data_IF_744102136771
#
_entry.id   IF_744102136771
#
_cell.length_a   1.000
_cell.length_b   1.000
_cell.length_c   1.000
_cell.angle_alpha   90.00
_cell.angle_beta   90.00
_cell.angle_gamma   90.00
#
_symmetry.space_group_name_H-M   'P 1'
#
loop_
_entity.id
_entity.type
_entity.pdbx_description
1 polymer ?
#
# COMPACT_ATOMS: atom_id res chain seq x y z
N UNK A 1 18.40 -11.88 34.68
CA UNK A 1 17.31 -10.88 35.46
C UNK A 1 17.19 -9.63 34.48
N UNK A 2 15.98 -9.22 33.73
CA UNK A 2 15.78 -7.73 32.71
C UNK A 2 15.93 -6.94 33.81
N UNK A 3 16.58 -5.71 33.74
CA UNK A 3 17.09 -4.53 34.41
C UNK A 3 15.68 -3.72 34.97
N UNK A 4 13.99 -4.52 34.38
CA UNK A 4 13.12 -3.32 34.67
C UNK A 4 11.64 -4.06 35.30
N UNK A 5 12.08 -5.25 35.79
CA UNK A 5 10.66 -5.49 36.73
C UNK A 5 10.77 -4.83 37.88
N UNK A 6 9.66 -3.86 38.06
CA UNK A 6 9.12 -3.35 39.24
C UNK A 6 8.87 -4.42 40.03
N UNK A 7 9.50 -4.55 41.27
CA UNK A 7 9.23 -5.51 42.63
C UNK A 7 7.43 -4.80 42.82
N UNK A 8 7.45 -5.62 42.94
CA UNK A 8 5.45 -4.57 43.75
C UNK A 8 5.40 -5.07 44.85
N UNK A 9 6.29 -5.94 45.34
CA UNK A 9 6.09 -6.58 47.18
C UNK A 9 6.71 -5.15 47.52
N UNK A 10 6.89 -4.77 46.79
CA UNK A 10 7.58 -2.98 47.75
C UNK A 10 6.72 -1.95 47.41
N UNK A 11 5.49 -2.16 46.65
CA UNK A 11 4.64 -1.07 46.04
C UNK A 11 4.10 -0.40 47.41
N UNK A 12 4.41 0.39 47.76
CA UNK A 12 3.75 1.26 48.94
C UNK A 12 2.68 2.35 48.31
N UNK A 13 0.74 2.15 48.37
CA UNK A 13 0.29 3.72 47.25
C UNK A 13 0.43 4.90 48.49
N UNK A 14 0.83 4.43 49.78
CA UNK A 14 1.26 5.99 50.83
C UNK A 14 2.44 6.70 50.07
N UNK A 15 3.16 6.31 49.12
CA UNK A 15 4.28 7.08 49.31
C UNK A 15 4.40 7.85 47.96
N UNK A 16 5.20 8.98 47.61
CA UNK A 16 4.79 9.74 46.35
C UNK A 16 5.28 9.55 45.41
N UNK A 17 4.88 7.81 44.69
CA UNK A 17 5.37 7.69 43.66
C UNK A 17 5.00 8.47 42.48
N UNK A 18 4.22 9.55 42.47
CA UNK A 18 3.06 9.88 41.84
C UNK A 18 3.93 10.48 40.12
N UNK A 19 5.49 10.36 40.59
CA UNK A 19 6.29 11.28 39.51
C UNK A 19 6.56 9.91 38.63
N UNK A 20 6.93 8.77 38.88
CA UNK A 20 7.32 7.76 38.53
C UNK A 20 6.38 7.21 37.64
N UNK A 21 4.90 6.58 38.03
CA UNK A 21 4.05 6.92 37.04
C UNK A 21 3.80 7.37 36.22
N UNK A 22 3.79 8.75 36.00
CA UNK A 22 3.93 9.88 35.03
C UNK A 22 4.69 10.28 33.97
N UNK A 23 6.14 9.45 34.78
CA UNK A 23 7.35 9.71 33.80
C UNK A 23 6.78 7.93 32.92
N UNK A 24 6.40 6.96 33.21
CA UNK A 24 6.34 5.42 33.01
C UNK A 24 4.62 5.04 32.24
N UNK A 25 4.08 5.25 32.03
CA UNK A 25 2.45 5.58 31.63
C UNK A 25 2.40 5.46 29.82
N UNK A 26 2.61 4.02 29.13
CA UNK A 26 2.41 3.86 28.07
C UNK A 26 1.77 4.45 26.80
N UNK A 27 1.25 6.03 27.11
CA UNK A 27 1.34 6.90 26.20
C UNK A 27 1.94 8.23 26.48
N UNK A 28 2.08 8.90 25.29
CA UNK A 28 2.08 10.53 25.24
C UNK A 28 1.03 11.02 27.05
N UNK A 29 2.33 12.01 27.32
CA UNK A 29 1.35 12.88 28.11
C UNK A 29 2.28 13.90 28.48
N UNK A 30 1.60 15.28 28.01
CA UNK A 30 1.33 16.88 27.87
C UNK A 30 0.74 17.61 28.64
N UNK A 31 1.09 18.87 29.33
CA UNK A 31 0.38 19.70 29.76
C UNK A 31 0.30 20.55 29.89
N UNK A 32 -0.52 21.16 29.31
CA UNK A 32 -0.64 23.07 28.24
C UNK A 32 -1.31 24.16 29.86
N UNK A 33 -0.17 25.59 29.59
CA UNK A 33 -1.44 26.31 30.49
C UNK A 33 -2.36 27.17 29.44
N UNK A 34 -2.72 28.19 29.77
CA UNK A 34 -3.97 28.76 29.18
C UNK A 34 -3.55 29.34 27.64
N UNK A 35 -1.94 29.63 27.67
CA UNK A 35 -1.19 30.35 26.32
C UNK A 35 -0.78 28.96 25.27
N UNK A 36 -1.42 28.02 25.79
CA UNK A 36 -1.17 26.63 25.25
C UNK A 36 0.53 26.36 24.69
N UNK A 37 1.28 26.51 25.88
CA UNK A 37 2.41 26.02 26.20
C UNK A 37 2.51 24.76 26.62
N UNK A 38 3.04 24.28 26.57
CA UNK A 38 3.47 22.94 27.54
C UNK A 38 4.74 23.24 28.50
N UNK A 39 3.86 22.65 29.97
CA UNK A 39 5.05 23.12 31.08
C UNK A 39 5.40 21.75 31.42
N UNK A 40 5.02 20.84 30.83
CA UNK A 40 5.59 18.90 31.24
C UNK A 40 5.03 18.01 30.82
N UNK A 41 6.07 17.44 30.55
CA UNK A 41 5.90 15.93 29.69
C UNK A 41 6.53 15.16 30.02
N UNK A 42 6.03 13.87 29.85
CA UNK A 42 6.45 12.54 30.07
C UNK A 42 7.23 11.52 29.64
N UNK A 43 8.36 10.83 29.72
CA UNK A 43 9.58 10.27 29.36
C UNK A 43 9.05 9.98 27.58
N UNK A 44 7.98 9.26 27.27
CA UNK A 44 7.69 8.74 26.39
C UNK A 44 7.22 9.79 24.95
N UNK A 45 6.92 11.01 25.65
CA UNK A 45 6.63 12.30 24.71
C UNK A 45 7.80 12.78 24.34
N UNK A 46 9.07 12.87 25.62
CA UNK A 46 9.96 13.52 25.00
C UNK A 46 10.93 12.41 24.46
N UNK A 47 10.92 10.96 23.63
CA UNK A 47 11.67 9.90 22.94
C UNK A 47 11.21 10.03 21.92
N UNK A 48 9.79 10.93 21.56
CA UNK A 48 8.95 11.24 19.96
C UNK A 48 8.91 12.23 19.40
N UNK A 49 9.12 13.15 20.63
CA UNK A 49 8.69 14.77 20.20
C UNK A 49 9.76 15.87 20.61
N UNK A 50 10.88 14.79 21.48
CA UNK A 50 11.82 15.83 22.02
C UNK A 50 11.37 16.78 23.38
N UNK A 51 12.50 17.32 23.79
CA UNK A 51 12.43 18.30 25.04
C UNK A 51 11.54 19.64 24.67
N UNK A 52 10.09 19.48 24.71
CA UNK A 52 9.48 20.64 24.35
C UNK A 52 8.75 21.45 24.73
N UNK A 53 9.34 21.67 26.51
CA UNK A 53 8.42 22.10 27.86
C UNK A 53 8.76 23.93 27.14
N UNK A 54 7.68 24.64 26.94
CA UNK A 54 7.89 26.02 26.86
C UNK A 54 7.55 26.18 25.08
N UNK A 55 7.18 25.76 24.63
CA UNK A 55 6.74 25.24 23.39
C UNK A 55 5.65 25.34 23.00
N UNK A 56 5.29 25.68 22.27
CA UNK A 56 3.18 26.06 21.93
C UNK A 56 3.38 24.19 21.22
N UNK A 57 1.88 23.97 21.55
CA UNK A 57 1.78 22.69 21.51
C UNK A 57 0.80 22.34 19.88
N UNK A 58 0.39 23.18 19.21
CA UNK A 58 0.55 23.03 17.91
C UNK A 58 1.52 23.08 16.86
N UNK A 59 2.88 23.87 17.64
CA UNK A 59 3.65 24.20 16.92
C UNK A 59 4.30 22.87 17.09
N UNK A 60 4.83 22.02 17.95
CA UNK A 60 5.26 20.89 18.42
C UNK A 60 4.49 19.65 17.56
N UNK A 61 2.99 19.29 17.91
CA UNK A 61 2.79 18.40 17.21
C UNK A 61 1.64 18.46 15.82
N UNK A 62 2.11 19.62 15.35
CA UNK A 62 1.37 19.75 13.97
C UNK A 62 2.25 20.66 12.80
N UNK A 63 3.36 21.27 13.45
CA UNK A 63 4.08 22.38 12.95
C UNK A 63 2.98 23.62 12.02
N UNK A 64 2.25 23.85 13.10
CA UNK A 64 1.26 24.57 12.89
C UNK A 64 1.60 26.49 13.68
N UNK A 65 1.35 27.44 12.64
CA UNK A 65 1.53 28.85 13.44
C UNK A 65 0.13 29.16 14.10
N UNK A 66 -0.47 28.80 14.00
CA UNK A 66 -2.40 29.16 14.99
C UNK A 66 -2.63 28.10 15.59
N UNK A 67 -3.49 28.12 16.66
CA UNK A 67 -4.36 27.30 17.13
C UNK A 67 -4.60 26.16 16.56
N UNK A 68 -5.38 24.82 16.56
CA UNK A 68 -5.87 23.78 15.89
C UNK A 68 -7.25 24.31 16.08
N UNK A 69 -8.07 24.44 15.06
CA UNK A 69 -9.34 24.36 15.16
C UNK A 69 -9.64 23.03 15.56
N UNK A 70 -11.10 23.52 16.27
CA UNK A 70 -11.90 22.71 16.91
C UNK A 70 -10.85 21.71 18.55
N UNK A 71 -10.07 22.43 18.83
CA UNK A 71 -8.81 22.24 19.65
C UNK A 71 -9.36 21.48 21.24
N UNK A 72 -9.26 20.15 21.49
CA UNK A 72 -9.63 19.67 22.52
C UNK A 72 -9.60 20.15 23.52
N UNK A 73 -8.14 20.88 23.41
CA UNK A 73 -7.78 21.53 25.18
C UNK A 73 -8.15 22.66 25.43
N UNK A 74 -8.44 23.53 24.27
CA UNK A 74 -9.61 24.71 24.54
C UNK A 74 -10.58 24.65 24.61
N UNK A 75 -11.25 23.69 24.67
CA UNK A 75 -12.66 23.32 24.65
C UNK A 75 -12.33 23.02 26.34
N UNK A 76 -11.67 22.16 26.73
CA UNK A 76 -11.59 21.47 28.39
C UNK A 76 -11.27 23.12 29.07
N UNK A 77 -10.34 24.00 29.03
CA UNK A 77 -10.30 25.42 29.53
C UNK A 77 -11.73 26.17 29.05
N UNK A 78 -12.34 26.02 28.53
CA UNK A 78 -13.55 26.65 28.14
C UNK A 78 -14.50 26.11 29.22
N UNK A 79 -14.83 24.69 29.30
CA UNK A 79 -16.10 24.38 29.90
C UNK A 79 -15.67 23.47 30.76
N UNK A 80 -14.11 22.97 31.03
CA UNK A 80 -14.06 22.21 32.38
C UNK A 80 -14.10 20.64 31.93
N UNK A 81 -14.71 20.29 31.59
CA UNK A 81 -15.14 18.79 30.85
C UNK A 81 -13.86 17.82 30.00
N UNK A 82 -13.99 16.91 30.00
CA UNK A 82 -13.00 16.07 29.40
C UNK A 82 -13.50 15.91 28.02
N UNK A 83 -12.42 15.88 26.77
CA UNK A 83 -13.04 16.12 25.34
C UNK A 83 -11.53 14.81 25.22
N UNK A 84 -12.00 14.12 23.49
CA UNK A 84 -11.40 13.34 22.98
C UNK A 84 -11.68 13.69 21.57
N UNK A 85 -10.19 13.46 20.80
CA UNK A 85 -10.02 13.58 19.36
C UNK A 85 -9.51 12.51 19.11
N UNK A 86 -8.88 12.00 17.39
CA UNK A 86 -8.52 11.23 17.24
C UNK A 86 -7.75 12.73 16.11
N UNK A 87 -6.05 12.32 15.80
CA UNK A 87 -5.67 13.37 15.83
C UNK A 87 -4.49 12.79 14.44
N UNK A 88 -3.91 13.52 13.81
CA UNK A 88 -2.71 13.15 13.50
C UNK A 88 -1.50 14.15 13.57
N UNK A 89 -0.56 13.54 14.42
CA UNK A 89 0.34 14.70 15.04
C UNK A 89 1.87 13.72 14.03
N UNK A 90 3.11 14.99 14.02
CA UNK A 90 4.32 14.87 13.54
C UNK A 90 5.05 14.86 14.33
N UNK A 91 5.54 13.53 14.46
CA UNK A 91 7.27 13.10 15.34
C UNK A 91 8.48 13.80 14.79
N UNK A 92 9.62 13.95 15.77
CA UNK A 92 10.25 14.82 15.77
C UNK A 92 11.32 14.20 14.50
N UNK A 93 11.19 13.29 13.52
CA UNK A 93 11.59 12.47 12.59
C UNK A 93 10.79 13.04 11.65
N UNK A 94 10.31 13.64 11.93
CA UNK A 94 9.13 13.86 10.67
C UNK A 94 7.95 12.67 9.93
N UNK A 95 8.06 11.92 10.96
CA UNK A 95 6.94 11.23 10.66
C UNK A 95 5.38 11.29 11.24
N UNK A 96 4.44 11.28 10.38
CA UNK A 96 2.93 11.62 10.28
C UNK A 96 3.08 10.08 11.38
N UNK A 97 2.25 10.29 12.52
CA UNK A 97 1.36 9.38 13.83
C UNK A 97 -0.47 9.64 14.35
N UNK A 98 -0.95 8.89 13.83
CA UNK A 98 -2.59 8.88 14.29
C UNK A 98 -2.19 8.57 15.60
N UNK A 99 -3.07 9.40 16.37
CA UNK A 99 -3.12 9.38 18.46
C UNK A 99 -4.73 9.65 18.23
N UNK A 100 -5.03 8.74 19.35
CA UNK A 100 -6.31 9.55 20.13
C UNK A 100 -5.85 10.34 21.09
N UNK A 101 -6.83 11.45 21.57
CA UNK A 101 -5.95 12.33 22.41
C UNK A 101 -7.56 12.06 23.19
N UNK A 102 -7.13 12.84 24.77
CA UNK A 102 -7.79 12.98 25.51
C UNK A 102 -7.33 14.05 26.07
N UNK A 103 -8.39 15.14 26.95
CA UNK A 103 -7.84 16.17 27.42
C UNK A 103 -8.55 16.22 28.83
N UNK A 104 -8.14 16.61 29.86
CA UNK A 104 -8.71 16.73 31.38
C UNK A 104 -8.01 18.11 31.95
N UNK A 105 -9.06 18.87 32.86
CA UNK A 105 -8.69 20.18 33.40
C UNK A 105 -8.07 19.43 34.72
N UNK A 106 -6.82 20.25 34.88
CA UNK A 106 -6.32 20.40 36.32
C UNK A 106 -6.20 21.58 37.13
N UNK A 107 -6.87 21.40 38.29
CA UNK A 107 -7.42 22.66 39.13
C UNK A 107 -6.27 22.94 40.18
N UNK A 108 -6.61 24.07 40.84
CA UNK A 108 -6.02 24.52 41.89
C UNK A 108 -6.82 24.60 43.29
N UNK A 109 -5.84 24.77 44.59
CA UNK A 109 -6.90 24.67 45.81
C UNK A 109 -8.32 25.36 45.64
N UNK A 110 -8.01 26.31 44.61
CA UNK A 110 -9.83 27.33 44.69
C UNK A 110 -10.64 26.95 43.83
N UNK A 111 -10.06 25.72 43.35
CA UNK A 111 -10.88 24.71 41.90
C UNK A 111 -10.83 25.67 40.65
N UNK A 112 -10.37 26.62 40.31
CA UNK A 112 -9.87 27.12 39.36
C UNK A 112 -9.01 26.55 38.13
N UNK A 113 -9.33 26.06 37.09
CA UNK A 113 -8.54 25.30 36.14
C UNK A 113 -6.95 26.40 35.81
N UNK A 114 -5.99 25.90 35.95
CA UNK A 114 -4.89 26.38 35.97
C UNK A 114 -4.07 25.78 34.80
N UNK A 115 -4.11 24.06 34.33
CA UNK A 115 -3.60 23.80 33.25
C UNK A 115 -4.68 22.73 32.94
N UNK A 116 -4.57 21.85 31.19
CA UNK A 116 -4.83 20.79 31.12
C UNK A 116 -3.80 19.67 30.76
N UNK A 117 -3.86 18.77 31.29
CA UNK A 117 -3.78 17.67 31.09
C UNK A 117 -4.24 16.92 29.64
N UNK A 118 -3.18 16.70 28.57
CA UNK A 118 -4.01 16.17 27.51
C UNK A 118 -2.58 14.76 27.55
N UNK A 119 -3.42 13.16 27.33
CA UNK A 119 -3.09 12.24 27.10
C UNK A 119 -3.33 11.68 25.49
N UNK A 120 -2.21 11.68 25.08
CA UNK A 120 -2.64 10.71 23.47
C UNK A 120 -1.87 9.05 23.36
N UNK A 121 -2.60 8.53 22.71
CA UNK A 121 -2.27 6.49 22.45
C UNK A 121 -1.79 6.75 21.14
N UNK A 122 -0.58 6.44 20.60
CA UNK A 122 -0.53 5.85 19.53
C UNK A 122 -1.30 4.82 18.69
N UNK A 123 -2.07 5.21 17.84
CA UNK A 123 -3.46 3.97 17.14
C UNK A 123 -2.66 4.15 15.91
N UNK A 124 -1.40 4.58 15.23
CA UNK A 124 -1.29 4.47 13.98
C UNK A 124 -1.13 2.84 13.43
N UNK A 125 -1.01 1.18 13.97
CA UNK A 125 -0.97 0.53 13.97
C UNK A 125 -2.42 0.10 14.07
N UNK A 126 -3.27 0.48 14.53
CA UNK A 126 -4.93 0.27 14.78
C UNK A 126 -5.45 0.30 13.41
N UNK A 127 -5.08 1.60 13.07
CA UNK A 127 -5.65 2.41 11.51
C UNK A 127 -5.35 1.68 10.47
N UNK A 128 -3.70 1.40 10.59
CA UNK A 128 -3.14 0.52 9.30
C UNK A 128 -4.29 -1.10 9.37
N UNK A 129 -3.88 -1.77 10.37
CA UNK A 129 -5.07 -2.83 10.58
C UNK A 129 -6.56 -2.87 9.90
N UNK A 130 -7.04 -1.73 10.34
CA UNK A 130 -8.47 -0.97 9.93
C UNK A 130 -8.49 -0.98 8.65
N UNK A 131 -7.39 0.05 7.74
CA UNK A 131 -7.54 -0.17 6.64
C UNK A 131 -7.28 -1.36 5.93
N UNK A 132 -6.59 -1.87 6.53
CA UNK A 132 -6.03 -3.41 5.93
C UNK A 132 -7.68 -4.30 5.66
N UNK A 133 -7.62 -4.67 7.07
CA UNK A 133 -9.34 -4.88 6.77
C UNK A 133 -10.17 -4.71 6.07
N UNK A 134 -10.29 -3.32 6.17
CA UNK A 134 -11.40 -2.60 5.22
C UNK A 134 -11.17 -3.03 3.79
N UNK A 135 -9.89 -2.66 3.25
CA UNK A 135 -9.51 -3.22 1.82
C UNK A 135 -9.98 -5.13 1.85
N UNK A 136 -9.13 -5.71 2.29
CA UNK A 136 -9.75 -7.08 2.47
C UNK A 136 -11.16 -7.58 2.33
N UNK A 137 -12.05 -6.71 3.37
CA UNK A 137 -12.88 -6.60 2.97
C UNK A 137 -13.84 -6.21 1.46
N UNK A 138 -13.67 -5.64 1.21
CA UNK A 138 -13.97 -4.88 -0.19
C UNK A 138 -13.41 -5.36 -1.39
N UNK A 139 -11.97 -6.18 -1.06
CA UNK A 139 -11.47 -7.26 -2.10
C UNK A 139 -12.52 -8.61 -2.02
N UNK A 140 -12.32 -9.00 -1.21
CA UNK A 140 -13.73 -10.37 -1.26
C UNK A 140 -15.05 -10.08 -1.63
N UNK A 141 -15.41 -8.85 -1.52
CA UNK A 141 -16.83 -8.41 -2.08
C UNK A 141 -16.68 -8.29 -3.78
N UNK A 142 -15.35 -7.70 -4.54
CA UNK A 142 -15.42 -8.16 -5.54
C UNK A 142 -14.63 -8.94 -6.65
N UNK A 143 -14.25 -9.85 -5.46
CA UNK A 143 -13.71 -11.08 -5.94
C UNK A 143 -15.30 -12.02 -5.43
N UNK A 144 -15.83 -12.15 -5.13
CA UNK A 144 -17.42 -12.62 -5.48
C UNK A 144 -18.24 -12.13 -6.37
N UNK A 145 -18.49 -10.84 -6.99
CA UNK A 145 -18.84 -10.62 -8.01
C UNK A 145 -17.99 -10.86 -9.10
N UNK A 146 -17.21 -10.91 -9.19
CA UNK A 146 -16.02 -11.25 -10.45
C UNK A 146 -16.38 -13.29 -10.64
N UNK A 147 -16.50 -13.53 -9.76
CA UNK A 147 -16.63 -15.35 -9.61
C UNK A 147 -18.12 -15.24 -10.50
N UNK A 148 -19.01 -14.75 -9.77
CA UNK A 148 -20.45 -14.51 -10.39
C UNK A 148 -20.45 -14.28 -11.55
N UNK A 149 -19.33 -13.47 -12.30
CA UNK A 149 -19.80 -13.08 -13.48
C UNK A 149 -19.02 -13.92 -14.43
N UNK A 150 -18.01 -14.77 -14.20
CA UNK A 150 -17.59 -15.96 -14.71
C UNK A 150 -18.01 -17.43 -14.64
N UNK A 151 -19.02 -17.49 -13.72
CA UNK A 151 -19.99 -18.36 -14.08
C UNK A 151 -21.17 -18.35 -14.89
N UNK A 152 -21.50 -17.24 -14.55
CA UNK A 152 -22.74 -16.92 -15.59
C UNK A 152 -22.14 -16.78 -17.55
N UNK A 153 -20.91 -16.35 -17.37
CA UNK A 153 -20.09 -16.51 -18.79
C UNK A 153 -19.78 -18.32 -19.19
N UNK A 154 -19.51 -18.91 -18.50
CA UNK A 154 -19.45 -20.41 -18.26
C UNK A 154 -20.90 -21.19 -18.74
N UNK A 155 -21.82 -20.50 -18.11
CA UNK A 155 -23.16 -21.08 -18.09
C UNK A 155 -23.30 -20.48 -19.91
N UNK A 156 -23.52 -19.58 -19.76
CA UNK A 156 -23.87 -19.60 -21.72
C UNK A 156 -22.84 -19.83 -21.88
N UNK A 157 -21.63 -19.97 -22.18
CA UNK A 157 -20.98 -20.94 -23.21
C UNK A 157 -21.12 -22.37 -23.34
N UNK A 158 -21.55 -22.97 -22.08
CA UNK A 158 -22.31 -24.42 -22.32
C UNK A 158 -23.52 -24.37 -22.70
N UNK A 159 -24.60 -23.61 -22.57
CA UNK A 159 -25.99 -23.30 -23.28
C UNK A 159 -25.78 -23.17 -24.92
N UNK A 160 -24.69 -22.42 -25.46
CA UNK A 160 -24.01 -22.20 -26.87
C UNK A 160 -23.66 -23.25 -27.51
N UNK A 161 -22.74 -24.10 -26.78
CA UNK A 161 -22.07 -25.53 -27.33
C UNK A 161 -23.54 -26.58 -27.18
N UNK A 162 -24.06 -26.47 -26.18
CA UNK A 162 -25.19 -27.45 -26.43
C UNK A 162 -26.44 -27.17 -27.56
N UNK A 163 -26.85 -26.07 -27.37
CA UNK A 163 -27.59 -25.50 -29.02
C UNK A 163 -26.59 -25.51 -30.50
N UNK A 164 -25.32 -25.87 -30.61
CA UNK A 164 -24.71 -26.31 -31.71
C UNK A 164 -24.65 -27.58 -31.93
N UNK A 165 -24.65 -28.47 -31.40
CA UNK A 165 -24.56 -29.96 -30.83
C UNK A 165 -26.18 -30.33 -31.24
N UNK A 166 -26.80 -29.74 -30.34
CA UNK A 166 -28.29 -30.20 -31.12
C UNK A 166 -28.40 -29.77 -32.75
N UNK A 167 -28.55 -28.62 -33.09
CA UNK A 167 -28.35 -28.11 -34.38
C UNK A 167 -27.86 -28.83 -35.45
N UNK A 168 -26.31 -29.53 -35.09
CA UNK A 168 -25.30 -30.33 -35.58
C UNK A 168 -24.86 -28.77 -36.30
N UNK A 169 -24.42 -27.54 -35.82
CA UNK A 169 -23.95 -26.22 -36.07
C UNK A 169 -22.59 -26.72 -35.75
N UNK A 170 -21.47 -26.83 -36.30
CA UNK A 170 -20.19 -26.84 -36.02
C UNK A 170 -19.30 -25.50 -35.32
N UNK A 171 -20.34 -24.47 -36.00
CA UNK A 171 -19.60 -22.91 -35.85
C UNK A 171 -19.53 -22.71 -34.86
N UNK A 172 -21.33 -22.90 -34.47
CA UNK A 172 -21.92 -22.65 -32.77
C UNK A 172 -21.41 -23.19 -31.68
N UNK A 173 -20.80 -24.67 -31.96
CA UNK A 173 -20.35 -25.20 -31.38
C UNK A 173 -19.12 -24.67 -30.50
N UNK A 174 -18.10 -24.14 -31.67
CA UNK A 174 -16.94 -24.23 -31.50
C UNK A 174 -17.01 -22.43 -31.12
N UNK A 175 -17.57 -22.06 -31.29
CA UNK A 175 -17.60 -20.27 -30.60
C UNK A 175 -18.01 -20.66 -29.05
N UNK A 176 -19.25 -20.98 -28.71
CA UNK A 176 -19.80 -21.43 -27.63
C UNK A 176 -18.33 -22.45 -26.64
N UNK A 177 -17.67 -23.19 -27.24
CA UNK A 177 -16.07 -23.76 -26.76
C UNK A 177 -15.08 -22.65 -26.16
N UNK A 178 -14.86 -21.47 -27.46
CA UNK A 178 -14.07 -19.94 -27.01
C UNK A 178 -14.30 -20.00 -26.12
N UNK A 179 -15.97 -20.10 -25.81
CA UNK A 179 -16.27 -18.72 -24.13
C UNK A 179 -16.07 -19.41 -23.06
N UNK A 180 -16.15 -20.88 -22.91
CA UNK A 180 -16.21 -21.98 -21.77
C UNK A 180 -14.62 -21.51 -21.71
N UNK A 181 -13.94 -21.61 -22.84
CA UNK A 181 -12.37 -21.84 -22.43
C UNK A 181 -11.75 -20.56 -21.78
N UNK A 182 -12.21 -19.38 -22.33
CA UNK A 182 -11.47 -18.17 -21.48
C UNK A 182 -12.15 -17.97 -20.79
N UNK A 183 -13.21 -18.28 -20.21
CA UNK A 183 -13.72 -18.38 -18.77
C UNK A 183 -13.00 -18.93 -17.84
N UNK A 184 -12.91 -20.63 -18.51
CA UNK A 184 -11.43 -21.18 -17.24
C UNK A 184 -10.70 -20.56 -16.97
N UNK A 185 -9.88 -19.76 -17.82
CA UNK A 185 -8.86 -18.96 -17.69
C UNK A 185 -8.90 -18.29 -17.28
N UNK A 186 -9.92 -17.11 -17.22
CA UNK A 186 -10.32 -16.03 -15.82
C UNK A 186 -10.26 -16.68 -14.53
N UNK A 187 -10.72 -17.78 -14.34
CA UNK A 187 -10.89 -18.29 -13.01
C UNK A 187 -9.77 -18.47 -12.71
N UNK A 188 -8.45 -19.48 -13.55
CA UNK A 188 -6.88 -19.47 -12.84
C UNK A 188 -6.17 -18.44 -12.66
N UNK A 189 -6.46 -17.21 -13.19
CA UNK A 189 -6.09 -15.88 -13.11
C UNK A 189 -6.50 -15.16 -11.47
N UNK A 190 -8.34 -15.30 -11.19
CA UNK A 190 -8.31 -15.06 -10.28
C UNK A 190 -7.77 -15.84 -9.45
N UNK A 191 -8.00 -17.02 -8.76
CA UNK A 191 -7.59 -17.86 -7.90
C UNK A 191 -5.70 -17.65 -7.67
N UNK A 192 -5.08 -17.34 -8.46
CA UNK A 192 -3.61 -16.58 -8.88
C UNK A 192 -3.68 -15.63 -7.86
N UNK A 193 -4.51 -14.73 -8.46
CA UNK A 193 -4.77 -13.26 -7.74
C UNK A 193 -5.15 -13.13 -6.45
N UNK A 194 -5.84 -14.54 -5.99
CA UNK A 194 -6.44 -14.49 -4.66
C UNK A 194 -5.32 -15.11 -3.85
N UNK A 195 -4.77 -16.41 -4.49
CA UNK A 195 -3.53 -16.97 -3.47
C UNK A 195 -2.57 -15.96 -3.65
N UNK A 196 -2.02 -14.73 -4.09
CA UNK A 196 -1.16 -13.66 -4.13
C UNK A 196 -1.86 -12.70 -2.69
N UNK A 197 -3.01 -12.42 -2.91
CA UNK A 197 -3.47 -11.27 -1.74
C UNK A 197 -3.36 -12.31 -0.77
N UNK A 198 -3.44 -13.34 0.19
CA UNK A 198 -3.53 -14.02 0.89
C UNK A 198 -2.37 -14.52 1.15
N UNK A 199 -1.42 -14.50 1.11
CA UNK A 199 0.05 -15.59 1.32
C UNK A 199 0.34 -14.47 1.71
N UNK A 200 1.06 -14.31 3.29
CA UNK A 200 2.42 -13.57 3.44
C UNK A 200 3.31 -14.00 3.04
N UNK A 201 4.24 -13.39 2.19
CA UNK A 201 5.70 -13.87 1.12
C UNK A 201 6.60 -13.22 1.90
N UNK A 202 7.90 -14.21 1.94
CA UNK A 202 9.10 -14.22 2.02
C UNK A 202 9.60 -13.12 0.54
N UNK A 203 9.77 -12.56 0.76
CA UNK A 203 10.23 -11.53 -0.80
C UNK A 203 11.76 -11.95 -0.50
N UNK A 204 12.26 -13.02 -1.51
CA UNK A 204 13.55 -13.07 -1.56
C UNK A 204 14.39 -12.66 -2.58
N UNK A 205 15.47 -11.72 -1.53
CA UNK A 205 16.16 -10.87 -2.80
C UNK A 205 17.26 -11.70 -3.26
N UNK A 206 17.48 -11.11 -4.60
CA UNK A 206 18.79 -11.40 -5.06
C UNK A 206 19.10 -10.72 -5.93
N UNK A 207 20.51 -10.18 -6.60
CA UNK A 207 21.04 -9.01 -7.22
C UNK A 207 20.65 -9.78 -8.37
N UNK A 208 19.48 -8.74 -9.08
CA UNK A 208 19.28 -9.48 -10.75
C UNK A 208 19.85 -8.20 -11.27
N UNK A 209 19.40 -8.04 -12.84
CA UNK A 209 19.67 -7.31 -13.73
C UNK A 209 17.94 -6.53 -14.51
N UNK A 210 17.15 -5.96 -14.30
CA UNK A 210 16.11 -5.42 -14.24
C UNK A 210 15.65 -5.27 -15.57
N UNK A 211 16.66 -4.69 -16.42
CA UNK A 211 16.17 -4.57 -17.63
C UNK A 211 16.27 -5.93 -18.49
N UNK A 212 16.52 -7.02 -18.04
CA UNK A 212 16.37 -8.84 -18.45
C UNK A 212 14.84 -8.91 -18.20
N UNK A 213 14.52 -8.47 -17.29
CA UNK A 213 12.95 -8.79 -16.57
C UNK A 213 12.40 -8.30 -17.52
N UNK A 214 12.28 -6.80 -18.14
CA UNK A 214 11.88 -6.08 -18.12
C UNK A 214 11.42 -6.77 -20.01
N UNK A 215 12.66 -7.19 -21.12
CA UNK A 215 12.82 -7.95 -21.63
C UNK A 215 12.21 -9.35 -22.08
N UNK A 216 12.07 -9.82 -21.25
CA UNK A 216 11.29 -11.29 -20.45
C UNK A 216 9.91 -10.74 -20.74
N UNK A 217 9.36 -9.97 -20.27
CA UNK A 217 8.19 -9.51 -20.29
C UNK A 217 7.66 -8.83 -21.32
N UNK A 218 8.31 -8.48 -21.88
CA UNK A 218 8.12 -7.58 -23.37
C UNK A 218 8.08 -8.64 -24.61
N UNK A 219 8.99 -9.74 -24.26
CA UNK A 219 9.18 -11.38 -25.36
C UNK A 219 7.71 -11.78 -25.36
N UNK A 220 7.54 -11.36 -23.41
CA UNK A 220 6.10 -12.44 -23.10
C UNK A 220 4.75 -12.14 -23.92
N UNK A 221 4.59 -10.82 -23.86
CA UNK A 221 3.98 -9.92 -24.35
C UNK A 221 3.49 -9.69 -26.22
N UNK A 222 4.54 -10.07 -26.37
CA UNK A 222 5.17 -9.35 -27.86
C UNK A 222 4.14 -9.97 -29.06
N UNK A 223 4.02 -11.12 -28.99
CA UNK A 223 3.09 -12.01 -29.89
C UNK A 223 1.73 -11.80 -29.63
N UNK A 224 1.23 -11.12 -28.57
CA UNK A 224 -0.08 -10.77 -27.86
C UNK A 224 -0.74 -9.49 -28.37
N UNK A 225 0.23 -8.43 -28.45
CA UNK A 225 0.14 -7.49 -28.85
C UNK A 225 0.08 -7.60 -30.32
N UNK A 226 1.11 -7.81 -31.05
CA UNK A 226 0.99 -7.90 -32.39
C UNK A 226 -0.26 -8.53 -33.36
N UNK A 227 -0.58 -9.27 -32.48
CA UNK A 227 -2.24 -10.20 -32.98
C UNK A 227 -3.44 -8.94 -33.02
N UNK A 228 -3.46 -7.88 -31.72
CA UNK A 228 -4.04 -7.38 -32.05
C UNK A 228 -3.66 -5.82 -32.45
N UNK A 229 -2.57 -5.38 -33.26
CA UNK A 229 -1.96 -3.89 -34.13
C UNK A 229 -1.17 -3.82 -32.70
N UNK A 230 -1.17 -3.73 -32.21
CA UNK A 230 -0.54 -2.84 -30.71
C UNK A 230 1.17 -3.41 -31.45
N UNK A 231 1.55 -1.90 -31.81
CA UNK A 231 3.16 -1.67 -31.50
C UNK A 231 3.64 -1.64 -30.47
N UNK A 232 4.70 -3.04 -29.61
CA UNK A 232 5.00 -2.98 -28.42
C UNK A 232 6.14 -2.25 -28.35
N UNK A 233 6.80 -1.64 -27.05
CA UNK A 233 8.41 -0.82 -27.23
C UNK A 233 8.77 -0.24 -26.45
N UNK A 234 10.20 -0.94 -26.49
CA UNK A 234 11.20 -1.05 -25.23
C UNK A 234 12.10 0.26 -25.34
N UNK A 235 12.12 0.98 -24.02
CA UNK A 235 13.02 2.13 -24.08
C UNK A 235 13.63 1.85 -22.63
N UNK A 236 14.92 1.23 -22.52
CA UNK A 236 16.12 0.53 -21.11
C UNK A 236 16.81 1.65 -21.13
N UNK A 237 17.17 1.80 -19.72
CA UNK A 237 18.14 3.11 -19.18
C UNK A 237 19.54 2.13 -19.25
N UNK A 238 20.66 1.88 -19.58
CA UNK A 238 21.18 1.15 -19.78
C UNK A 238 22.04 0.75 -18.95
N UNK A 239 22.53 2.37 -17.63
CA UNK A 239 22.81 2.49 -16.74
C UNK A 239 22.09 1.91 -15.33
N UNK A 240 21.24 1.60 -15.18
CA UNK A 240 19.92 0.84 -14.17
C UNK A 240 21.27 -0.48 -13.53
N UNK A 241 21.65 -1.21 -14.39
CA UNK A 241 22.83 -2.02 -13.47
C UNK A 241 22.18 -2.87 -12.24
N UNK A 242 22.84 -3.40 -11.67
CA UNK A 242 22.95 -4.49 -10.89
C UNK A 242 22.32 -4.04 -9.33
N UNK A 243 20.68 -4.26 -9.42
CA UNK A 243 19.80 -4.43 -8.22
C UNK A 243 20.10 -5.24 -7.54
N UNK A 244 19.15 -5.38 -5.80
CA UNK A 244 19.13 -6.17 -5.17
C UNK A 244 17.59 -6.18 -5.40
N UNK A 245 16.93 -7.30 -5.69
CA UNK A 245 15.57 -7.20 -6.08
C UNK A 245 15.01 -8.86 -6.16
N UNK A 246 12.99 -8.89 -5.96
CA UNK A 246 12.81 -10.06 -5.98
C UNK A 246 12.39 -10.08 -7.51
N UNK A 247 13.29 -10.97 -8.56
CA UNK A 247 12.74 -11.36 -10.10
C UNK A 247 11.37 -11.64 -10.25
N UNK A 248 10.45 -12.11 -9.24
CA UNK A 248 9.23 -13.06 -10.01
C UNK A 248 8.02 -11.58 -9.71
N UNK A 249 8.52 -10.78 -8.51
CA UNK A 249 7.55 -9.73 -7.95
C UNK A 249 7.98 -8.49 -9.63
N UNK A 250 8.87 -8.23 -9.64
CA UNK A 250 9.05 -7.47 -11.03
C UNK A 250 8.56 -7.91 -12.19
N UNK A 251 8.45 -9.48 -12.01
CA UNK A 251 7.60 -9.67 -13.47
C UNK A 251 6.24 -9.86 -13.25
N UNK A 252 5.83 -10.11 -11.61
CA UNK A 252 4.81 -9.81 -12.01
C UNK A 252 3.44 -8.32 -12.17
N UNK A 253 4.64 -7.42 -11.35
CA UNK A 253 4.34 -6.36 -11.65
C UNK A 253 3.87 -5.44 -13.35
N UNK A 254 5.20 -5.41 -13.70
CA UNK A 254 5.24 -5.47 -15.27
C UNK A 254 4.25 -6.30 -16.05
N UNK A 255 4.04 -7.32 -15.67
CA UNK A 255 3.10 -8.33 -16.85
C UNK A 255 1.61 -7.87 -16.31
N UNK A 256 1.35 -7.39 -15.12
CA UNK A 256 0.02 -6.82 -14.74
C UNK A 256 -0.24 -5.53 -15.63
N UNK A 257 0.88 -4.64 -15.57
CA UNK A 257 0.76 -3.14 -16.10
C UNK A 257 0.40 -3.74 -17.84
N UNK A 258 1.23 -4.19 -18.63
CA UNK A 258 1.45 -4.49 -19.21
C UNK A 258 0.06 -4.71 -20.33
N UNK A 259 -0.42 -6.02 -19.48
CA UNK A 259 -1.64 -6.46 -19.75
C UNK A 259 -2.84 -5.86 -19.79
N UNK A 260 -2.56 -4.86 -18.54
CA UNK A 260 -3.74 -3.45 -18.68
C UNK A 260 -3.87 -2.87 -19.92
N UNK A 261 -2.35 -1.75 -20.58
CA UNK A 261 -2.58 -1.87 -21.77
C UNK A 261 -2.40 -2.28 -23.17
N UNK A 262 -2.38 -3.63 -22.85
CA UNK A 262 -3.14 -3.94 -24.14
C UNK A 262 -4.12 -4.44 -24.14
N UNK A 263 -5.52 -4.54 -22.71
CA UNK A 263 -6.66 -4.50 -22.76
C UNK A 263 -6.98 -3.26 -23.16
N UNK A 264 -6.61 -1.99 -22.64
CA UNK A 264 -7.04 -0.64 -23.09
C UNK A 264 -6.82 -0.17 -24.50
N UNK A 265 -5.61 -0.71 -24.66
CA UNK A 265 -5.71 -0.10 -26.20
C UNK A 265 -6.84 -1.21 -27.14
N UNK A 266 -7.24 -2.25 -26.80
CA UNK A 266 -7.69 -3.40 -27.78
C UNK A 266 -9.54 -3.10 -27.23
N UNK A 267 -10.08 -2.07 -26.67
CA UNK A 267 -11.40 -2.01 -26.49
C UNK A 267 -11.31 -0.13 -26.59
N UNK A 268 -10.11 0.50 -27.54
CA UNK A 268 -10.53 1.60 -27.84
C UNK A 268 -10.66 1.67 -29.28
N UNK A 269 -11.94 1.85 -29.51
CA UNK A 269 -12.43 2.36 -31.24
C UNK A 269 -12.26 3.05 -32.08
N UNK A 270 -11.78 4.45 -31.34
CA UNK A 270 -11.48 5.88 -31.90
C UNK A 270 -9.93 5.70 -32.42
N UNK A 271 -9.09 4.85 -32.10
CA UNK A 271 -7.56 4.80 -32.72
C UNK A 271 -7.33 3.47 -33.06
N UNK A 272 -6.25 3.34 -33.87
CA UNK A 272 -6.15 2.54 -34.75
C UNK A 272 -4.58 2.31 -34.60
N UNK A 273 -3.59 2.80 -34.28
CA UNK A 273 -2.19 3.02 -34.55
C UNK A 273 -1.79 3.32 -32.74
N UNK A 274 -1.78 1.90 -31.84
CA UNK A 274 -2.05 1.81 -31.02
C UNK A 274 -0.24 1.40 -30.61
N UNK A 275 -0.34 1.89 -29.81
CA UNK A 275 1.45 2.10 -29.23
C UNK A 275 1.16 1.75 -27.56
N UNK A 276 2.11 0.95 -27.34
CA UNK A 276 2.57 0.78 -25.82
C UNK A 276 3.99 0.96 -25.96
N UNK A 277 4.78 1.22 -24.50
CA UNK A 277 6.13 1.52 -24.13
C UNK A 277 6.54 1.23 -22.62
N UNK A 278 7.49 0.15 -22.42
CA UNK A 278 7.95 -0.21 -21.75
C UNK A 278 9.61 0.25 -21.19
N UNK A 279 9.56 1.23 -20.08
CA UNK A 279 10.89 1.99 -19.70
C UNK A 279 11.21 1.35 -18.55
N UNK A 280 12.54 1.65 -18.54
CA UNK A 280 13.11 1.44 -17.06
C UNK A 280 13.46 3.04 -17.35
N UNK A 281 14.27 3.16 -15.64
CA UNK A 281 14.86 4.58 -15.68
C UNK A 281 15.41 4.68 -14.74
N UNK A 282 16.84 5.14 -14.16
CA UNK A 282 17.18 5.59 -13.28
C UNK A 282 17.42 6.98 -12.53
N UNK A 283 16.26 7.33 -11.80
CA UNK A 283 16.53 8.71 -11.28
C UNK A 283 16.95 8.68 -9.78
N UNK A 284 18.76 9.12 -9.75
CA UNK A 284 19.31 8.94 -8.36
C UNK A 284 19.03 7.56 -7.53
N UNK A 285 18.85 7.73 -6.74
CA UNK A 285 18.99 6.39 -6.21
C UNK A 285 17.37 5.24 -6.28
N UNK A 286 16.94 5.63 -7.40
CA UNK A 286 15.63 5.40 -7.61
C UNK A 286 15.39 4.87 -8.66
N UNK A 287 14.96 3.56 -8.90
CA UNK A 287 15.04 2.38 -9.86
C UNK A 287 13.19 2.52 -10.73
N UNK A 288 12.91 3.32 -11.69
CA UNK A 288 11.39 3.58 -12.06
C UNK A 288 11.17 2.74 -13.23
N UNK A 289 10.12 2.09 -13.13
CA UNK A 289 9.55 1.48 -14.51
C UNK A 289 8.25 1.75 -14.95
N UNK A 290 7.85 2.19 -16.00
CA UNK A 290 6.66 2.94 -16.42
C UNK A 290 6.24 2.07 -17.52
N UNK A 291 4.76 1.89 -17.70
CA UNK A 291 4.31 1.40 -18.77
C UNK A 291 3.48 2.10 -19.38
N UNK A 292 3.62 2.77 -20.75
CA UNK A 292 2.89 4.69 -21.28
C UNK A 292 1.99 3.62 -22.15
N UNK A 293 0.40 4.03 -22.37
CA UNK A 293 0.01 3.08 -23.23
C UNK A 293 -0.72 4.71 -23.70
N UNK A 294 -1.39 4.56 -25.16
CA UNK A 294 -2.19 5.54 -25.67
C UNK A 294 -2.88 5.59 -26.83
N UNK A 295 -4.09 4.41 -25.10
CA UNK A 295 -5.24 4.26 -25.21
C UNK A 295 -6.39 5.31 -25.16
N UNK A 296 -7.51 4.92 -24.80
CA UNK A 296 -8.17 6.03 -24.76
C UNK A 296 -8.01 7.16 -22.90
N UNK A 297 -7.23 6.12 -22.22
CA UNK A 297 -7.19 7.15 -20.96
C UNK A 297 -7.97 6.84 -20.17
N UNK A 298 -7.74 7.19 -18.51
CA UNK A 298 -8.72 7.09 -17.62
C UNK A 298 -8.91 8.61 -16.89
N UNK A 299 -10.42 8.83 -17.10
CA UNK A 299 -10.92 10.03 -16.12
C UNK A 299 -10.03 10.60 -15.16
N UNK A 300 -9.88 11.30 -14.55
CA UNK A 300 -8.48 12.31 -13.18
C UNK A 300 -9.44 11.51 -11.75
N UNK A 301 -10.60 11.86 -11.93
CA UNK A 301 -11.72 11.14 -10.66
C UNK A 301 -11.22 9.72 -9.94
N UNK A 302 -10.95 9.25 -11.07
CA UNK A 302 -10.74 7.43 -10.67
C UNK A 302 -8.90 7.08 -10.11
N UNK A 303 -8.49 8.45 -10.49
CA UNK A 303 -6.87 8.26 -9.35
C UNK A 303 -7.13 7.32 -8.16
N UNK A 304 -8.21 7.97 -7.65
CA UNK A 304 -7.86 7.60 -6.19
C UNK A 304 -8.70 6.14 -5.81
N UNK A 305 -9.21 5.85 -6.82
CA UNK A 305 -10.22 4.30 -6.70
C UNK A 305 -9.47 3.11 -7.83
N UNK A 306 -8.12 3.71 -8.48
CA UNK A 306 -7.26 2.69 -9.66
C UNK A 306 -7.15 1.56 -8.35
N UNK A 307 -6.76 2.00 -7.14
CA UNK A 307 -5.83 1.23 -6.81
C UNK A 307 -6.56 0.08 -5.81
N UNK A 308 -7.91 0.82 -5.35
CA UNK A 308 -8.37 0.10 -4.47
C UNK A 308 -9.71 -0.98 -4.37
N UNK A 309 -9.34 -1.97 -5.90
CA UNK A 309 -9.94 -3.12 -6.23
C UNK A 309 -11.58 -2.45 -6.41
N UNK A 310 -11.94 -1.28 -6.56
CA UNK A 310 -13.42 -1.25 -6.45
C UNK A 310 -13.94 -0.85 -8.29
N UNK A 311 -13.01 -0.27 -9.05
CA UNK A 311 -12.86 -0.20 -10.20
C UNK A 311 -12.56 -1.32 -10.95
N UNK A 312 -13.43 -1.57 -12.17
CA UNK A 312 -12.70 -2.49 -13.57
C UNK A 312 -13.72 -1.73 -14.37
N UNK A 313 -13.33 -0.68 -15.37
CA UNK A 313 -13.65 0.02 -16.91
C UNK A 313 -13.78 -1.03 -17.28
N UNK A 314 -13.69 -1.96 -17.54
CA UNK A 314 -13.67 -3.21 -18.01
C UNK A 314 -15.19 -4.08 -17.87
N UNK A 315 -15.86 -3.53 -17.25
CA UNK A 315 -17.46 -3.89 -16.73
C UNK A 315 -17.17 -5.69 -15.97
N UNK A 316 -17.69 -6.50 -17.44
CA UNK A 316 -17.68 -7.57 -17.34
C UNK A 316 -16.77 -8.43 -17.54
N UNK A 317 -15.54 -7.78 -17.97
CA UNK A 317 -14.60 -8.61 -18.89
C UNK A 317 -12.94 -8.62 -17.63
N UNK A 318 -12.74 -7.68 -16.99
CA UNK A 318 -11.61 -7.53 -15.79
C UNK A 318 -11.81 -7.81 -14.37
N UNK A 319 -10.70 -8.60 -13.49
CA UNK A 319 -11.08 -9.25 -12.17
C UNK A 319 -11.08 -7.99 -11.62
N UNK A 320 -10.27 -6.57 -12.15
CA UNK A 320 -9.91 -5.39 -10.60
C UNK A 320 -8.95 -5.97 -9.71
N UNK A 321 -8.27 -6.76 -9.58
CA UNK A 321 -7.41 -7.27 -8.98
C UNK A 321 -5.81 -7.48 -9.36
N UNK A 322 -5.80 -7.03 -10.39
CA UNK A 322 -3.96 -6.87 -10.92
C UNK A 322 -3.30 -6.18 -10.66
N UNK A 323 -4.41 -4.70 -10.43
CA UNK A 323 -3.73 -3.81 -9.89
C UNK A 323 -3.51 -3.13 -8.25
N UNK A 324 -4.42 -4.14 -7.59
CA UNK A 324 -4.61 -4.45 -6.12
C UNK A 324 -3.55 -4.85 -5.60
N UNK A 325 -3.09 -6.74 -6.53
CA UNK A 325 -1.67 -7.20 -6.41
C UNK A 325 -0.26 -6.61 -6.79
N UNK A 326 -0.54 -5.63 -7.63
CA UNK A 326 0.48 -4.86 -7.71
C UNK A 326 1.21 -3.88 -7.32
N UNK A 327 0.09 -2.96 -6.19
CA UNK A 327 0.14 -1.82 -5.09
C UNK A 327 0.26 -2.87 -4.00
N UNK A 328 0.25 -3.88 -3.65
CA UNK A 328 0.20 -4.83 -2.75
C UNK A 328 1.85 -5.41 -2.43
N UNK A 329 2.48 -5.63 -4.03
CA UNK A 329 3.68 -5.96 -4.05
C UNK A 329 4.68 -4.99 -3.51
N UNK A 330 4.31 -3.61 -4.58
CA UNK A 330 5.36 -2.42 -4.63
C UNK A 330 5.31 -1.83 -3.44
N UNK A 331 4.40 -2.07 -2.31
CA UNK A 331 4.16 -1.60 -0.76
C UNK A 331 4.89 -2.43 0.21
N UNK A 332 4.77 -4.01 -0.26
CA UNK A 332 5.35 -4.11 0.48
C UNK A 332 7.14 -4.60 0.25
N UNK A 333 7.54 -3.81 -0.86
CA UNK A 333 8.55 -3.94 -0.96
C UNK A 333 9.50 -2.51 -0.89
N UNK A 334 8.75 -1.80 -0.41
CA UNK A 334 9.07 -0.73 0.13
C UNK A 334 8.95 0.65 -1.30
N UNK A 335 8.45 0.36 -2.30
CA UNK A 335 8.38 1.45 -3.59
C UNK A 335 6.86 2.08 -3.78
N UNK A 336 7.01 2.55 -4.65
CA UNK A 336 5.93 3.75 -5.09
C UNK A 336 5.17 3.40 -6.34
N UNK A 337 3.61 3.21 -6.27
CA UNK A 337 3.27 3.13 -7.34
C UNK A 337 2.26 4.38 -7.60
N UNK A 338 2.68 4.77 -8.70
CA UNK A 338 1.96 6.38 -9.62
C UNK A 338 1.36 5.89 -10.61
N UNK A 339 0.14 5.95 -11.04
CA UNK A 339 -0.98 6.75 -12.26
C UNK A 339 -0.83 7.89 -12.93
N UNK A 340 -0.54 8.54 -14.25
CA UNK A 340 -0.93 9.78 -14.43
C UNK A 340 -1.67 9.44 -16.06
N UNK A 341 -3.11 10.11 -16.01
CA UNK A 341 -3.59 10.19 -17.41
C UNK A 341 -3.15 11.47 -17.62
N UNK A 342 -2.63 11.15 -19.42
CA UNK A 342 -2.46 12.19 -20.32
C UNK A 342 -4.44 13.19 -20.75
N UNK A 343 -4.52 13.90 -20.99
CA UNK A 343 -6.05 14.63 -21.80
C UNK A 343 -6.78 13.02 -21.76
N UNK A 344 -7.60 13.47 -22.19
CA UNK A 344 -8.82 12.43 -22.41
C UNK A 344 -9.03 11.76 -23.74
N UNK A 345 -8.42 10.55 -24.20
CA UNK A 345 -8.02 9.89 -25.22
C UNK A 345 -6.25 9.61 -25.83
N UNK A 346 -5.75 10.70 -24.95
CA UNK A 346 -3.91 10.30 -25.28
C UNK A 346 -3.58 9.41 -24.44
N UNK A 347 -3.84 8.57 -23.62
CA UNK A 347 -3.48 7.36 -22.92
C UNK A 347 -2.86 7.67 -21.32
N UNK A 348 -2.09 6.42 -21.19
CA UNK A 348 -2.06 6.38 -19.74
C UNK A 348 -0.85 6.35 -19.47
N UNK A 349 0.12 6.31 -18.11
CA UNK A 349 1.12 6.15 -17.76
C UNK A 349 1.35 5.48 -16.36
N UNK A 350 1.64 4.02 -16.04
CA UNK A 350 1.62 3.68 -14.84
C UNK A 350 3.05 3.62 -14.13
N UNK A 351 3.32 4.40 -13.90
CA UNK A 351 4.83 4.10 -13.07
C UNK A 351 5.03 3.65 -11.57
N UNK A 352 6.28 2.65 -11.57
CA UNK A 352 6.23 1.82 -10.20
C UNK A 352 8.08 2.31 -9.96
N UNK A 353 8.40 2.70 -8.83
CA UNK A 353 9.27 3.24 -8.10
C UNK A 353 9.43 2.60 -7.29
N UNK A 354 11.36 2.32 -6.99
CA UNK A 354 12.18 1.72 -5.78
C UNK A 354 13.10 1.95 -5.64
N UNK A 355 13.14 2.37 -4.25
CA UNK A 355 14.80 2.57 -4.00
C UNK A 355 15.67 1.39 -4.39
N UNK A 356 16.99 1.80 -4.66
CA UNK A 356 18.03 1.00 -5.00
C UNK A 356 18.62 0.76 -3.41
N UNK A 357 18.77 -0.57 -3.45
CA UNK A 357 19.97 -1.70 -1.95
C UNK A 357 20.70 -1.58 -2.73
N UNK A 358 22.00 -1.08 -2.46
CA UNK A 358 22.84 -1.51 -2.81
C UNK A 358 23.30 -2.54 -1.85
N UNK A 359 23.78 -3.37 -2.67
CA UNK A 359 24.46 -4.58 -1.74
C UNK A 359 25.55 -4.15 -1.43
N UNK A 360 25.69 -4.23 0.42
CA UNK A 360 26.71 -3.89 1.20
C UNK A 360 27.64 -5.03 1.18
N UNK A 361 28.92 -5.45 1.14
CA UNK A 361 29.31 -6.39 0.51
C UNK A 361 29.69 -7.36 2.04
N UNK A 362 29.28 -7.37 3.12
CA UNK A 362 29.00 -8.03 4.50
C UNK A 362 27.81 -9.48 4.46
N UNK A 363 28.00 -10.00 3.25
CA UNK A 363 27.00 -10.78 3.26
C UNK A 363 27.16 -11.93 2.46
N UNK A 364 28.56 -12.16 1.90
CA UNK A 364 29.00 -13.57 1.67
C UNK A 364 29.67 -14.41 2.69
N UNK A 365 28.92 -14.71 3.36
CA UNK A 365 29.74 -16.05 3.55
C UNK A 365 29.71 -17.67 2.88
N UNK A 366 30.60 -17.72 2.41
CA UNK A 366 30.07 -18.90 2.02
C UNK A 366 29.94 -20.69 2.87
N UNK A 367 28.53 -20.74 2.57
CA UNK A 367 28.59 -22.05 3.54
C UNK A 367 29.75 -23.32 2.96
N UNK A 368 30.93 -23.27 3.62
CA UNK A 368 32.22 -24.80 3.16
C UNK A 368 31.79 -25.32 4.28
N UNK A 369 31.13 -25.95 4.84
CA UNK A 369 31.87 -27.04 5.73
C UNK A 369 30.53 -28.22 5.63
N UNK A 370 30.60 -29.47 4.63
CA UNK A 370 30.27 -30.68 4.63
C UNK A 370 31.07 -31.30 3.89
N UNK A 371 32.00 -31.72 4.30
CA UNK A 371 32.05 -33.47 3.77
C UNK A 371 34.03 -33.38 4.09
N UNK A 372 33.87 -34.18 5.59
CA UNK A 372 35.09 -35.16 6.26
C UNK A 372 34.55 -35.68 7.14
N UNK A 373 34.03 -37.41 7.44
CA UNK A 373 33.96 -37.67 7.78
C UNK A 373 33.31 -39.11 7.77
N UNK A 374 33.46 -40.01 6.75
CA UNK A 374 33.66 -41.77 6.89
C UNK A 374 35.26 -42.37 6.87
N UNK A 375 35.66 -42.86 7.67
CA UNK A 375 36.27 -43.41 7.91
C UNK A 375 36.71 -43.85 9.14
N UNK A 376 36.00 -45.12 9.76
CA UNK A 376 36.44 -45.93 10.50
C UNK A 376 35.42 -46.57 12.14
#
# INVERSE_FOLDING_TARGET
MSPNQIDISKWDPTRNDYPQLFQRVPCYISVQNHELRIVQTNQLFQQDFGNRVGELCYEVYKGRSSPCPECPVVKTFADGQVHSNEEMVITRDGQEAFVIVYTSPLYNDQGKIVAVMEMSTNITNIKRLQTDLSLMGQTVATMAHSIKNILTGLDGGIYVVNSGLQQGDKTETLKGWEIVQRNVARISSLVKDILYCAKKREHILSIIEPNQVVREVFELFRGTAALEQIELVLDLEPKLGLILFNTEDLHTILSNLVHNAIEACKFDVNRRDHRIVLRSILKGPLAVFEVEDNGPGLPEEWENYLFTGMLSTKGRYGTGLGLLVTRKIVNELGGQITFSSRTPGEGSVFRVTFPIRSASPAQTSPNTEASSVLTQ
#
